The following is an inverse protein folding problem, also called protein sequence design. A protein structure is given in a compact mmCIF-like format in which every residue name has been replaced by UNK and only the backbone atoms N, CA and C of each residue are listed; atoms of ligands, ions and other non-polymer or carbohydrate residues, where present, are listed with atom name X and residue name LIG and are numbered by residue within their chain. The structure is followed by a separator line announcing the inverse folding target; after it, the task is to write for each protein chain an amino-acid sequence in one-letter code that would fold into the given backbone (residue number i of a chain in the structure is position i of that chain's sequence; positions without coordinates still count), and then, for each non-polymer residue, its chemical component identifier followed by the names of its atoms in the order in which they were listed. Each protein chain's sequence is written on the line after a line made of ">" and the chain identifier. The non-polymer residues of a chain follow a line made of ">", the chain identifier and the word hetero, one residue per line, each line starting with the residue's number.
data_IF_106841818716
#
_entry.id   IF_106841818716
#
_cell.length_a   1.000
_cell.length_b   1.000
_cell.length_c   1.000
_cell.angle_alpha   90.00
_cell.angle_beta   90.00
_cell.angle_gamma   90.00
#
_symmetry.space_group_name_H-M   'P 1'
#
loop_
_entity.id
_entity.type
_entity.pdbx_description
1 polymer ?
#
# COMPACT_ATOMS: atom_id res chain seq x y z
N UNK A 1 5.71 19.67 21.11
CA UNK A 1 4.36 18.33 21.64
C UNK A 1 3.57 18.31 20.71
N UNK A 2 4.06 17.00 19.41
CA UNK A 2 3.31 16.69 18.47
C UNK A 2 3.27 15.20 18.54
N UNK A 3 4.14 14.86 18.75
CA UNK A 3 5.05 13.36 18.95
C UNK A 3 4.37 12.34 20.12
N UNK A 4 3.39 13.36 21.17
CA UNK A 4 2.90 12.27 22.15
C UNK A 4 1.51 11.90 21.56
N UNK A 5 1.03 13.03 21.16
CA UNK A 5 -1.08 12.55 20.19
C UNK A 5 -1.03 11.50 19.31
N UNK A 6 0.70 11.27 18.29
CA UNK A 6 0.31 10.00 17.36
C UNK A 6 0.54 8.63 18.05
N UNK A 7 1.07 8.29 18.95
CA UNK A 7 1.09 7.05 19.54
C UNK A 7 -0.27 6.56 19.86
N UNK A 8 -1.10 7.62 20.42
CA UNK A 8 -2.51 7.10 21.07
C UNK A 8 -3.32 6.31 20.16
N UNK A 9 -3.44 7.35 18.36
CA UNK A 9 -3.94 6.17 17.61
C UNK A 9 -3.35 5.74 16.26
N UNK A 10 -1.47 5.61 16.51
CA UNK A 10 -0.96 4.25 15.83
C UNK A 10 -1.54 2.76 15.82
N UNK A 11 -1.64 2.23 14.82
CA UNK A 11 -1.46 0.75 14.81
C UNK A 11 -0.66 0.11 13.90
N UNK A 12 0.17 -0.65 15.15
CA UNK A 12 1.15 -1.38 14.32
C UNK A 12 0.98 -1.96 13.19
N UNK A 13 1.27 -2.12 12.05
CA UNK A 13 0.86 -2.58 10.30
C UNK A 13 2.16 -3.79 10.20
N UNK A 14 1.91 -5.32 9.90
CA UNK A 14 2.56 -5.81 9.36
C UNK A 14 3.57 -5.50 8.42
N UNK A 15 4.37 -5.18 7.56
CA UNK A 15 5.11 -5.54 6.46
C UNK A 15 5.87 -6.77 6.32
N UNK A 16 5.07 -7.56 5.86
CA UNK A 16 5.44 -8.90 5.38
C UNK A 16 6.94 -8.93 4.19
N UNK A 17 7.81 -9.64 4.19
CA UNK A 17 8.60 -9.66 2.80
C UNK A 17 7.53 -10.22 1.76
N UNK A 18 6.64 -10.24 1.65
CA UNK A 18 5.78 -10.66 0.37
C UNK A 18 5.42 -9.10 0.25
N UNK A 19 5.12 -8.32 1.19
CA UNK A 19 4.44 -6.72 0.33
C UNK A 19 5.49 -6.54 -0.09
N UNK A 20 6.70 -7.10 0.70
CA UNK A 20 7.94 -5.87 0.09
C UNK A 20 8.26 -5.96 -1.47
N UNK A 21 8.09 -7.57 -1.75
CA UNK A 21 8.33 -7.87 -2.71
C UNK A 21 7.59 -7.74 -4.17
N UNK A 22 5.95 -7.63 -3.54
CA UNK A 22 5.05 -6.96 -4.51
C UNK A 22 5.22 -5.45 -5.14
N UNK A 23 5.66 -4.55 -3.67
CA UNK A 23 5.73 -3.42 -3.74
C UNK A 23 7.41 -3.21 -4.61
N UNK A 24 8.58 -3.71 -4.53
CA UNK A 24 9.77 -4.18 -5.67
C UNK A 24 9.29 -4.23 -7.23
N UNK A 25 8.28 -5.03 -7.25
CA UNK A 25 7.95 -5.40 -8.28
C UNK A 25 7.41 -4.54 -9.29
N UNK A 26 6.17 -3.72 -8.67
CA UNK A 26 5.62 -2.61 -9.42
C UNK A 26 6.23 -1.33 -9.42
N UNK A 27 7.26 -1.22 -8.72
CA UNK A 27 8.26 -0.20 -8.54
C UNK A 27 9.38 -0.22 -9.95
N UNK A 28 9.56 -1.43 -10.44
CA UNK A 28 10.69 -1.48 -11.54
C UNK A 28 9.82 -1.26 -12.32
N UNK A 29 8.42 -1.60 -12.26
CA UNK A 29 7.72 -1.24 -13.67
C UNK A 29 7.43 0.21 -14.23
N UNK A 30 7.70 0.73 -13.21
CA UNK A 30 8.00 2.60 -13.12
C UNK A 30 8.84 3.38 -14.33
N UNK A 31 8.21 4.42 -14.96
CA UNK A 31 9.72 4.53 -15.70
C UNK A 31 10.86 5.59 -15.34
N UNK A 32 10.23 6.23 -14.11
CA UNK A 32 11.34 7.28 -13.64
C UNK A 32 11.29 7.04 -11.97
N UNK A 33 12.38 7.26 -11.04
CA UNK A 33 13.06 6.79 -9.79
C UNK A 33 11.66 7.60 -9.07
N UNK A 34 11.15 8.70 -8.83
CA UNK A 34 10.20 9.57 -8.15
C UNK A 34 8.90 8.53 -8.03
N UNK A 35 8.65 8.04 -9.82
CA UNK A 35 7.30 7.45 -9.76
C UNK A 35 7.56 5.48 -9.00
N UNK A 36 8.71 5.48 -9.48
CA UNK A 36 8.67 4.42 -8.63
C UNK A 36 8.82 3.96 -6.99
N UNK A 37 9.12 5.13 -6.69
CA UNK A 37 9.31 5.59 -4.90
C UNK A 37 7.91 5.84 -4.45
N UNK A 38 7.17 6.16 -5.55
CA UNK A 38 5.98 6.60 -4.69
C UNK A 38 5.17 5.35 -4.69
N UNK A 39 5.04 4.24 -5.79
CA UNK A 39 4.44 3.36 -6.51
C UNK A 39 4.70 2.16 -5.38
N UNK A 40 5.74 2.13 -5.10
CA UNK A 40 6.64 1.38 -3.49
C UNK A 40 6.10 1.43 -2.34
N UNK A 41 5.72 2.80 -2.37
CA UNK A 41 5.44 3.23 -0.73
C UNK A 41 3.63 3.17 -1.02
N UNK A 42 2.85 3.51 -1.64
CA UNK A 42 1.56 3.14 -1.97
C UNK A 42 1.12 1.97 -2.03
N UNK A 43 1.80 0.61 -2.54
CA UNK A 43 1.43 -0.79 -2.28
C UNK A 43 2.15 -1.23 -1.16
N UNK A 44 3.11 -0.80 -0.17
CA UNK A 44 2.96 -1.00 0.73
C UNK A 44 1.82 -0.60 1.88
N UNK A 45 1.80 0.72 1.57
CA UNK A 45 0.10 0.66 2.12
C UNK A 45 -0.87 0.12 2.02
N UNK A 46 -1.51 0.02 0.71
CA UNK A 46 -2.56 -0.63 0.68
C UNK A 46 -2.32 -2.22 0.95
N UNK A 47 -1.36 -2.57 0.55
CA UNK A 47 -1.03 -4.18 1.45
C UNK A 47 -0.77 -4.25 2.57
N UNK A 48 -0.52 -3.49 3.34
CA UNK A 48 -0.47 -3.47 4.88
C UNK A 48 -1.78 -3.54 5.73
N UNK A 49 -2.43 -2.35 5.05
CA UNK A 49 -3.74 -2.41 5.21
C UNK A 49 -4.80 -3.73 5.20
N UNK A 50 -4.70 -3.72 3.92
CA UNK A 50 -5.45 -4.72 3.27
C UNK A 50 -4.80 -6.14 4.54
N UNK A 51 -3.81 -6.53 4.95
CA UNK A 51 -3.20 -7.39 5.71
C UNK A 51 -3.93 -7.59 7.23
N UNK A 52 -4.15 -6.06 7.68
CA UNK A 52 -4.74 -5.72 9.21
C UNK A 52 -6.44 -6.00 8.93
N UNK A 53 -6.81 -5.64 7.92
CA UNK A 53 -8.47 -5.81 8.26
C UNK A 53 -8.79 -7.30 7.77
N UNK A 54 -7.66 -7.87 7.28
CA UNK A 54 -8.07 -9.60 6.99
C UNK A 54 -7.84 -9.86 8.55
N UNK A 55 -6.94 -9.78 8.53
CA UNK A 55 -6.64 -9.75 10.60
C UNK A 55 -8.29 -9.78 11.83
N UNK A 56 -8.72 -8.50 11.07
CA UNK A 56 -9.43 -8.20 11.77
C UNK A 56 -10.85 -8.73 11.70
N UNK A 57 -10.58 -9.47 10.56
CA UNK A 57 -12.13 -10.42 9.76
C UNK A 57 -13.00 -9.72 8.77
N UNK A 58 -12.08 -8.46 8.37
CA UNK A 58 -12.70 -7.51 7.80
C UNK A 58 -12.44 -8.18 6.17
N UNK A 59 -13.51 -8.62 5.38
CA UNK A 59 -13.01 -9.06 3.21
C UNK A 59 -12.64 -7.84 2.84
N UNK A 60 -11.54 -8.13 2.04
CA UNK A 60 -11.43 -7.16 1.24
C UNK A 60 -10.52 -7.71 0.12
N UNK A 61 -10.78 -6.87 -0.94
CA UNK A 61 -10.42 -6.86 -2.70
C UNK A 61 -9.19 -5.91 -3.32
N UNK A 62 -7.96 -6.73 -3.09
CA UNK A 62 -7.19 -5.88 -3.74
C UNK A 62 -6.79 -5.61 -5.66
N UNK A 63 -7.98 -6.91 -5.96
CA UNK A 63 -7.72 -7.11 -7.01
C UNK A 63 -9.02 -6.06 -8.14
N UNK A 64 -9.68 -5.13 -7.55
CA UNK A 64 -10.64 -4.38 -7.99
C UNK A 64 -10.02 -3.15 -7.64
N UNK A 65 -8.72 -3.02 -7.20
CA UNK A 65 -8.59 -1.67 -6.64
C UNK A 65 -7.70 -0.98 -8.08
N UNK A 66 -7.27 0.39 -7.86
CA UNK A 66 -6.25 1.11 -9.06
C UNK A 66 -5.23 1.08 -8.43
N UNK A 67 -4.78 0.58 -7.63
CA UNK A 67 -3.48 0.07 -7.20
C UNK A 67 -3.05 -1.13 -7.82
N UNK A 68 -3.88 -2.28 -7.94
CA UNK A 68 -3.46 -3.45 -9.00
C UNK A 68 -3.50 -3.02 -10.15
N UNK A 69 -4.35 -1.91 -11.02
CA UNK A 69 -4.57 -1.36 -12.29
C UNK A 69 -3.13 -1.63 -12.63
N UNK A 70 -2.24 -1.75 -13.79
CA UNK A 70 -0.60 -0.77 -14.23
C UNK A 70 -1.22 0.20 -14.73
N UNK A 71 -1.92 0.05 -15.62
CA UNK A 71 -2.81 1.67 -16.25
C UNK A 71 -2.36 3.10 -15.33
N UNK A 72 -3.37 2.96 -14.16
CA UNK A 72 -3.64 3.32 -12.88
C UNK A 72 -2.42 3.75 -12.05
N UNK A 73 -1.73 2.53 -11.56
CA UNK A 73 -0.57 2.77 -11.06
C UNK A 73 0.67 3.71 -11.88
N UNK A 74 0.63 4.00 -13.39
CA UNK A 74 1.72 4.71 -13.98
C UNK A 74 1.25 6.10 -13.70
N UNK A 75 -0.62 6.16 -13.92
CA UNK A 75 -0.98 7.78 -14.58
C UNK A 75 -0.96 8.36 -12.96
N UNK A 76 -1.87 7.77 -12.14
CA UNK A 76 -2.22 8.13 -10.96
C UNK A 76 -1.54 7.37 -9.27
N UNK A 77 -1.67 8.49 -8.30
CA UNK A 77 -1.10 8.59 -6.70
C UNK A 77 -2.39 7.39 -6.24
N UNK A 78 -2.15 6.16 -6.69
CA UNK A 78 -3.30 5.96 -6.09
C UNK A 78 -2.76 4.70 -5.13
N UNK A 79 -3.78 4.57 -3.51
CA UNK A 79 -3.38 3.40 -2.85
C UNK A 79 -4.48 2.91 -2.20
N UNK A 80 -5.98 2.71 -3.04
CA UNK A 80 -6.80 2.07 -2.65
C UNK A 80 -7.44 0.80 -2.56
N UNK A 81 -8.26 1.04 -1.44
CA UNK A 81 -8.08 -0.73 -1.58
C UNK A 81 -9.87 -1.03 -1.01
N UNK A 82 -10.59 -1.96 -1.77
CA UNK A 82 -11.97 -2.22 -1.79
C UNK A 82 -12.23 -3.35 -0.60
N UNK A 83 -12.82 -2.68 0.44
CA UNK A 83 -13.77 -3.28 1.68
C UNK A 83 -15.31 -4.02 1.23
#
# INVERSE_FOLDING_TARGET
>A
MITQTLTDWSVPMPITQEVQRIAQSFAREQPGQTKAQQVYLNTLAVCSVNNYLRILGIPTDLSVGNSWNPVMRLAEDTADLRV
#
